data_IF_588200021552
#
_entry.id   IF_588200021552
#
_cell.length_a   1.000
_cell.length_b   1.000
_cell.length_c   1.000
_cell.angle_alpha   90.00
_cell.angle_beta   90.00
_cell.angle_gamma   90.00
#
_symmetry.space_group_name_H-M   'P 1'
#
loop_
_entity.id
_entity.type
_entity.pdbx_description
1 polymer ?
#
# COMPACT_ATOMS: atom_id res chain seq x y z
N UNK A 1 27.63 28.77 9.19
CA UNK A 1 26.23 27.95 8.70
C UNK A 1 26.40 26.56 8.06
N UNK A 2 25.75 25.52 8.24
CA UNK A 2 25.74 24.29 8.48
C UNK A 2 25.37 24.16 7.06
N UNK A 3 25.87 22.94 6.74
CA UNK A 3 25.34 22.38 5.17
C UNK A 3 23.19 22.20 4.96
N UNK A 4 23.19 21.99 6.45
CA UNK A 4 21.66 22.53 6.73
C UNK A 4 21.02 23.68 6.30
N UNK A 5 21.73 24.68 6.94
CA UNK A 5 21.49 26.12 7.18
C UNK A 5 21.30 26.67 5.36
N UNK A 6 22.22 26.27 4.95
CA UNK A 6 22.41 26.48 3.26
C UNK A 6 21.43 25.93 2.53
N UNK A 7 21.07 25.13 2.59
CA UNK A 7 20.33 24.00 1.86
C UNK A 7 18.44 24.69 2.18
N UNK A 8 18.21 25.02 3.33
CA UNK A 8 16.92 25.95 3.83
C UNK A 8 17.22 27.25 3.35
N UNK A 9 18.31 27.59 3.12
CA UNK A 9 18.14 28.84 2.49
C UNK A 9 17.86 29.05 0.95
N UNK A 10 18.27 27.99 0.28
CA UNK A 10 18.27 27.61 -1.03
C UNK A 10 16.39 27.08 -1.36
N UNK A 11 16.02 26.63 -0.59
CA UNK A 11 14.77 25.62 -0.13
C UNK A 11 13.98 26.20 0.81
N UNK A 12 13.67 27.25 0.96
CA UNK A 12 12.72 28.06 2.10
C UNK A 12 11.08 27.35 2.40
N UNK A 13 10.78 26.77 1.27
CA UNK A 13 9.55 26.21 1.21
C UNK A 13 9.74 24.69 2.21
N UNK A 14 10.93 24.25 2.27
CA UNK A 14 11.22 22.75 2.39
C UNK A 14 10.70 23.00 4.25
N UNK A 15 10.48 24.14 5.19
CA UNK A 15 10.53 24.44 6.43
C UNK A 15 8.77 23.74 6.38
N UNK A 16 8.16 23.73 5.37
CA UNK A 16 6.61 23.14 5.30
C UNK A 16 6.53 21.70 5.62
N UNK A 17 7.81 21.02 5.76
CA UNK A 17 7.70 19.46 5.74
C UNK A 17 8.42 19.41 7.44
N UNK A 18 8.38 20.42 8.25
CA UNK A 18 8.81 19.90 9.27
C UNK A 18 8.24 18.50 10.43
N UNK A 19 6.66 18.85 9.81
CA UNK A 19 6.08 17.55 10.61
C UNK A 19 6.38 16.16 10.17
N UNK A 20 7.48 16.00 9.10
CA UNK A 20 7.90 14.66 8.42
C UNK A 20 9.14 14.50 9.32
N UNK A 21 10.28 15.89 9.91
CA UNK A 21 11.05 15.48 10.65
C UNK A 21 11.02 14.99 12.56
N UNK A 22 9.65 15.34 12.18
CA UNK A 22 8.96 15.01 13.71
C UNK A 22 9.14 13.37 13.27
N UNK A 23 7.80 13.11 12.96
CA UNK A 23 7.55 11.98 12.65
C UNK A 23 8.46 11.01 12.41
N UNK A 24 9.74 11.20 11.47
CA UNK A 24 10.94 10.65 11.43
C UNK A 24 11.89 10.59 13.04
N UNK A 25 11.45 11.22 13.75
CA UNK A 25 12.35 11.57 14.86
C UNK A 25 11.26 10.57 16.30
N UNK A 26 10.08 10.46 15.82
CA UNK A 26 9.46 9.67 17.13
C UNK A 26 9.13 8.22 16.22
N UNK A 27 8.81 7.99 14.72
CA UNK A 27 8.15 6.57 14.35
C UNK A 27 9.26 5.78 13.73
N UNK A 28 10.00 6.51 13.19
CA UNK A 28 11.50 5.94 12.40
C UNK A 28 12.99 6.28 13.25
N UNK A 29 13.26 6.68 14.03
CA UNK A 29 13.98 6.79 14.97
C UNK A 29 15.31 5.93 14.87
N UNK A 30 15.03 4.44 14.73
CA UNK A 30 16.17 3.14 14.22
C UNK A 30 16.95 3.93 13.20
N UNK A 31 16.26 4.16 12.05
CA UNK A 31 16.92 4.99 11.28
C UNK A 31 18.41 5.85 11.83
N UNK A 32 18.05 6.87 12.35
CA UNK A 32 19.00 7.32 13.06
C UNK A 32 19.83 6.90 14.07
N UNK A 33 19.75 6.06 14.77
CA UNK A 33 20.61 4.82 15.43
C UNK A 33 21.32 3.69 14.99
N UNK A 34 20.94 3.65 13.00
CA UNK A 34 21.56 2.70 12.38
C UNK A 34 22.21 3.26 11.41
N UNK A 35 22.50 4.77 11.75
CA UNK A 35 23.46 5.57 10.52
C UNK A 35 23.09 5.51 9.32
N UNK A 36 21.12 5.13 9.17
CA UNK A 36 21.35 5.02 7.64
C UNK A 36 20.10 5.72 7.13
N UNK A 37 20.37 6.06 6.05
CA UNK A 37 19.59 6.95 4.76
C UNK A 37 18.93 6.15 4.09
N UNK A 38 17.41 6.07 3.83
CA UNK A 38 16.31 5.68 3.43
C UNK A 38 15.98 6.12 2.48
N UNK A 39 15.86 5.65 0.98
CA UNK A 39 15.51 6.23 -0.16
C UNK A 39 14.69 5.64 -0.66
N UNK A 40 14.16 4.47 -0.76
CA UNK A 40 13.95 3.11 -1.59
C UNK A 40 12.14 3.12 -1.28
N UNK A 41 11.33 4.03 -0.74
CA UNK A 41 10.12 4.23 -0.88
C UNK A 41 9.71 3.96 -1.78
N UNK A 42 10.08 3.71 -3.13
CA UNK A 42 8.88 2.86 -4.11
C UNK A 42 9.21 1.12 -4.13
N UNK A 43 10.48 0.82 -3.72
CA UNK A 43 10.24 -0.62 -3.39
C UNK A 43 9.59 -0.93 -2.56
N UNK A 44 9.92 -0.50 -1.28
CA UNK A 44 9.40 -0.87 0.04
C UNK A 44 8.81 0.36 1.26
N UNK A 45 7.68 0.72 1.57
CA UNK A 45 7.65 1.72 2.71
C UNK A 45 7.73 1.46 3.83
N UNK A 46 8.23 1.64 4.45
CA UNK A 46 9.10 1.62 5.50
C UNK A 46 7.89 1.92 6.99
N UNK A 47 7.90 0.91 7.75
CA UNK A 47 6.55 0.74 8.88
C UNK A 47 7.39 1.55 10.20
N UNK A 48 5.37 2.83 10.55
CA UNK A 48 6.23 3.68 12.02
C UNK A 48 6.39 2.01 13.05
N UNK A 49 7.05 2.95 14.37
CA UNK A 49 6.72 2.27 15.46
C UNK A 49 5.64 1.71 15.87
N UNK A 50 4.80 2.59 16.17
CA UNK A 50 3.65 2.48 16.17
C UNK A 50 2.44 1.49 15.87
N UNK A 51 2.88 1.65 14.14
CA UNK A 51 1.90 0.44 13.93
C UNK A 51 2.46 -1.28 14.08
N UNK A 52 3.59 -1.70 14.56
CA UNK A 52 4.37 -2.39 15.07
C UNK A 52 3.57 -2.85 16.57
N UNK A 53 3.54 -1.83 17.55
CA UNK A 53 3.72 -1.82 18.89
C UNK A 53 2.06 -2.09 18.96
N UNK A 54 1.06 -1.50 18.40
CA UNK A 54 -0.61 -1.81 18.39
C UNK A 54 -0.85 -2.74 17.53
N UNK A 55 0.03 -3.37 16.48
CA UNK A 55 -0.72 -4.28 15.79
C UNK A 55 -0.05 -5.88 17.11
N UNK A 56 1.18 -5.75 17.93
CA UNK A 56 1.72 -6.62 18.56
C UNK A 56 0.27 -6.52 19.92
N UNK A 57 0.09 -5.41 20.57
CA UNK A 57 -0.66 -5.14 21.25
C UNK A 57 -1.91 -5.84 21.01
N UNK A 58 -2.71 -5.67 19.90
CA UNK A 58 -4.08 -6.10 19.15
C UNK A 58 -3.45 -7.50 19.27
N UNK A 59 -2.65 -8.24 19.17
CA UNK A 59 -2.50 -9.84 19.11
C UNK A 59 -2.36 -10.76 20.11
N UNK A 60 -1.64 -10.04 21.54
CA UNK A 60 -1.35 -9.91 22.62
C UNK A 60 -3.30 -9.99 23.19
N UNK A 61 -3.87 -9.10 23.08
CA UNK A 61 -4.84 -9.08 24.06
C UNK A 61 -6.43 -9.30 23.61
N UNK A 62 -6.54 -10.09 22.28
CA UNK A 62 -7.47 -10.19 21.39
C UNK A 62 -7.31 -11.99 21.01
N UNK A 63 -8.20 -13.01 21.06
CA UNK A 63 -8.46 -13.90 20.59
C UNK A 63 -9.28 -13.46 18.82
N UNK A 64 -8.49 -13.46 18.08
CA UNK A 64 -8.54 -13.27 17.24
C UNK A 64 -8.77 -15.16 15.66
N UNK A 65 -10.30 -15.30 15.48
CA UNK A 65 -10.35 -16.45 14.60
C UNK A 65 -10.77 -16.29 13.56
N UNK A 66 -11.06 -17.44 12.93
CA UNK A 66 -11.05 -17.39 11.01
C UNK A 66 -12.42 -16.60 11.10
N UNK A 67 -12.64 -15.65 10.22
CA UNK A 67 -14.01 -14.95 10.04
C UNK A 67 -14.96 -15.36 9.05
N UNK A 68 -16.50 -14.49 8.85
CA UNK A 68 -17.45 -15.31 8.54
C UNK A 68 -18.50 -16.45 9.16
N UNK A 69 -17.74 -16.17 10.53
CA UNK A 69 -18.50 -17.60 11.83
C UNK A 69 -19.25 -16.64 12.37
N UNK A 70 -20.53 -17.15 13.50
CA UNK A 70 -21.10 -16.39 14.39
C UNK A 70 -20.41 -16.79 15.60
N UNK A 71 -19.45 -16.81 16.00
CA UNK A 71 -18.76 -17.05 17.02
C UNK A 71 -17.82 -15.93 17.73
N UNK A 72 -17.86 -15.19 18.93
CA UNK A 72 -16.86 -14.10 19.08
C UNK A 72 -16.05 -13.63 18.84
N UNK A 73 -14.98 -14.47 18.65
CA UNK A 73 -13.22 -14.52 18.23
C UNK A 73 -13.41 -14.63 16.36
N UNK A 74 -14.53 -15.48 15.24
CA UNK A 74 -14.41 -15.42 13.98
C UNK A 74 -15.22 -13.15 14.19
N UNK A 75 -16.44 -13.29 14.22
CA UNK A 75 -17.34 -11.97 14.58
C UNK A 75 -16.06 -10.59 14.35
N UNK A 76 -15.29 -10.94 15.83
CA UNK A 76 -14.45 -9.58 15.91
C UNK A 76 -13.18 -9.37 14.70
N UNK A 77 -12.61 -10.54 14.06
CA UNK A 77 -12.12 -10.73 12.74
C UNK A 77 -12.89 -10.21 11.44
N UNK A 78 -14.18 -10.51 11.65
CA UNK A 78 -14.52 -10.47 10.79
C UNK A 78 -14.94 -8.65 10.48
N UNK A 79 -15.24 -8.00 11.68
CA UNK A 79 -15.41 -6.28 11.87
C UNK A 79 -13.87 -5.99 11.52
N UNK A 80 -13.18 -6.16 12.32
CA UNK A 80 -11.44 -5.58 11.52
C UNK A 80 -11.94 -6.18 10.30
N UNK A 81 -11.74 -7.14 9.45
CA UNK A 81 -11.19 -7.24 7.76
C UNK A 81 -12.55 -5.86 7.28
N UNK A 82 -13.42 -6.00 7.51
CA UNK A 82 -15.01 -4.59 6.72
C UNK A 82 -14.60 -3.53 7.14
N UNK A 83 -13.69 -2.88 8.39
CA UNK A 83 -13.01 -1.78 8.89
C UNK A 83 -11.83 -1.36 8.40
N UNK A 84 -10.62 -2.31 7.81
CA UNK A 84 -9.67 -2.49 6.76
C UNK A 84 -10.15 -1.69 5.47
N UNK A 85 -11.32 -2.89 5.27
CA UNK A 85 -11.77 -2.34 3.66
C UNK A 85 -12.53 -0.82 3.72
N UNK A 86 -13.00 -0.65 4.55
CA UNK A 86 -13.81 0.86 4.88
C UNK A 86 -13.19 2.26 4.53
N UNK A 87 -11.92 1.81 5.19
CA UNK A 87 -10.86 2.55 5.67
C UNK A 87 -10.25 2.67 4.25
N UNK A 88 -9.67 2.14 3.39
CA UNK A 88 -9.36 1.51 1.84
C UNK A 88 -10.10 2.54 0.98
N UNK A 89 -11.49 2.42 1.26
CA UNK A 89 -12.07 3.15 0.46
C UNK A 89 -12.37 4.06 0.47
N UNK A 90 -13.00 4.31 2.11
CA UNK A 90 -12.77 6.17 2.66
C UNK A 90 -11.26 7.05 1.95
N UNK A 91 -10.18 6.37 2.10
CA UNK A 91 -9.03 6.71 1.87
C UNK A 91 -9.16 6.93 0.34
N UNK A 92 -9.45 6.35 -0.29
CA UNK A 92 -9.30 6.65 -2.31
C UNK A 92 -10.65 7.18 -2.07
N UNK A 93 -11.76 7.72 -1.67
CA UNK A 93 -13.34 8.50 -2.75
C UNK A 93 -14.09 7.27 -2.81
N UNK A 94 -13.59 6.03 -2.60
CA UNK A 94 -14.42 5.23 -3.20
C UNK A 94 -15.67 4.05 -2.78
N UNK A 95 -16.45 5.29 -1.59
CA UNK A 95 -17.52 4.80 -0.75
C UNK A 95 -18.66 4.95 -1.41
N UNK A 96 -19.35 3.63 -1.73
CA UNK A 96 -20.76 3.74 -2.02
C UNK A 96 -20.53 3.50 -3.60
N UNK A 97 -19.08 3.19 -4.30
CA UNK A 97 -19.51 3.36 -5.84
C UNK A 97 -18.47 2.07 -6.13
N UNK A 98 -17.24 1.93 -4.92
CA UNK A 98 -16.45 0.40 -5.14
C UNK A 98 -16.60 -0.18 -4.11
N UNK A 99 -16.00 -1.69 -4.74
CA UNK A 99 -15.33 -2.38 -3.73
C UNK A 99 -14.12 -2.84 -3.33
N UNK A 100 -13.70 -2.51 -2.39
CA UNK A 100 -11.69 -3.30 -1.77
C UNK A 100 -11.82 -4.71 -1.79
N UNK A 101 -11.08 -4.96 -2.20
CA UNK A 101 -11.00 -6.71 -2.59
C UNK A 101 -9.14 -6.84 -2.02
N UNK A 102 -8.70 -7.50 -1.10
CA UNK A 102 -7.43 -8.06 -0.73
C UNK A 102 -7.51 -8.99 -1.21
N UNK A 103 -5.89 -9.04 -1.61
CA UNK A 103 -4.99 -10.05 -2.31
C UNK A 103 -3.64 -10.46 -1.79
N UNK A 104 -3.24 -11.31 -1.79
CA UNK A 104 -1.95 -11.33 -0.95
C UNK A 104 -0.77 -10.81 -1.16
N UNK A 105 -0.87 -10.37 -2.39
CA UNK A 105 0.18 -9.40 -2.62
C UNK A 105 -0.26 -8.09 -4.15
N UNK A 106 0.14 -7.30 -4.57
CA UNK A 106 -0.52 -6.19 -5.83
C UNK A 106 0.17 -7.24 -7.25
N UNK A 107 1.01 -8.12 -7.25
CA UNK A 107 0.93 -9.38 -8.44
C UNK A 107 -0.37 -9.88 -8.29
N UNK A 108 -1.15 -10.07 -7.54
CA UNK A 108 -2.48 -11.39 -7.05
C UNK A 108 -2.99 -10.40 -7.25
N UNK A 109 -3.71 -9.15 -7.20
CA UNK A 109 -4.19 -8.21 -7.46
C UNK A 109 -4.50 -7.87 -9.34
N UNK A 110 -3.14 -7.56 -9.83
CA UNK A 110 -2.91 -7.07 -11.26
C UNK A 110 -3.09 -8.65 -12.16
N UNK A 111 -2.93 -9.99 -11.30
CA UNK A 111 -3.65 -11.02 -12.23
C UNK A 111 -5.01 -11.12 -12.11
N UNK A 112 -5.69 -11.21 -11.49
CA UNK A 112 -6.87 -11.00 -11.02
C UNK A 112 -7.79 -9.86 -12.32
N UNK A 113 -7.06 -8.90 -12.12
CA UNK A 113 -7.51 -8.02 -13.36
C UNK A 113 -7.39 -8.86 -14.54
N UNK A 114 -6.08 -9.23 -15.01
CA UNK A 114 -5.57 -9.94 -16.26
C UNK A 114 -6.55 -11.21 -16.51
N UNK A 115 -6.57 -11.46 -15.58
CA UNK A 115 -7.66 -12.76 -15.77
C UNK A 115 -9.34 -12.62 -16.08
N UNK A 116 -10.00 -11.82 -15.64
CA UNK A 116 -11.48 -11.10 -15.22
C UNK A 116 -11.77 -10.10 -16.28
N UNK A 117 -10.26 -9.11 -16.81
CA UNK A 117 -11.15 -8.33 -17.68
C UNK A 117 -11.43 -8.95 -19.12
N UNK A 118 -12.57 -8.30 -19.75
CA UNK A 118 -12.83 -8.94 -21.01
C UNK A 118 -12.28 -8.33 -21.99
N UNK A 119 -11.00 -8.66 -22.32
CA UNK A 119 -10.25 -8.58 -23.67
C UNK A 119 -10.98 -9.00 -24.37
N UNK A 120 -11.19 -8.66 -25.85
CA UNK A 120 -11.68 -8.80 -27.13
C UNK A 120 -10.83 -8.64 -28.36
N UNK A 121 -10.55 -9.85 -29.24
CA UNK A 121 -10.02 -9.58 -30.54
C UNK A 121 -10.13 -7.41 -31.28
N UNK A 122 -9.59 -7.57 -31.76
CA UNK A 122 -9.48 -5.99 -32.26
C UNK A 122 -9.24 -5.14 -30.81
N UNK A 123 -9.52 -5.53 -29.76
CA UNK A 123 -8.53 -4.75 -28.42
C UNK A 123 -7.33 -4.35 -28.42
N UNK A 124 -6.81 -3.35 -27.51
CA UNK A 124 -5.71 -2.82 -27.34
C UNK A 124 -5.45 -2.81 -26.22
N UNK A 125 -4.23 -3.33 -25.45
CA UNK A 125 -3.99 -3.02 -24.15
C UNK A 125 -2.45 -1.97 -24.53
N UNK A 126 -2.81 -1.12 -23.62
CA UNK A 126 -1.74 0.62 -23.87
C UNK A 126 -0.78 0.04 -22.46
N UNK A 127 0.76 0.16 -22.25
CA UNK A 127 1.14 0.09 -21.21
C UNK A 127 2.62 1.29 -21.84
N UNK A 128 2.86 1.81 -20.93
CA UNK A 128 4.01 2.82 -20.42
C UNK A 128 5.06 1.92 -20.22
N UNK A 129 6.63 2.44 -20.52
CA UNK A 129 8.01 1.97 -20.61
C UNK A 129 8.41 1.50 -19.29
N UNK A 130 8.43 2.10 -18.15
CA UNK A 130 8.52 1.85 -17.13
C UNK A 130 7.98 1.46 -15.46
N UNK A 131 6.60 0.06 -16.50
CA UNK A 131 6.27 -0.51 -15.54
C UNK A 131 6.84 -1.74 -15.35
N UNK A 132 6.15 -2.02 -13.57
CA UNK A 132 6.58 -3.26 -12.93
C UNK A 132 6.44 -4.31 -13.83
N UNK A 133 7.35 -5.47 -13.73
CA UNK A 133 6.88 -6.79 -14.18
C UNK A 133 5.64 -7.46 -13.93
N UNK A 134 4.76 -7.12 -12.74
CA UNK A 134 3.71 -7.69 -12.91
C UNK A 134 2.39 -6.70 -13.55
N UNK A 135 2.61 -5.45 -13.80
CA UNK A 135 1.75 -4.97 -14.98
C UNK A 135 2.01 -5.55 -16.07
N UNK A 136 3.16 -5.77 -16.67
CA UNK A 136 3.46 -6.17 -18.01
C UNK A 136 3.24 -7.52 -18.19
N UNK A 137 2.62 -8.10 -17.01
CA UNK A 137 1.91 -9.55 -17.28
C UNK A 137 0.98 -9.43 -17.79
N UNK A 138 -0.15 -8.36 -17.54
CA UNK A 138 -1.81 -8.70 -18.03
C UNK A 138 -1.71 -8.55 -19.74
N UNK A 139 -0.13 -8.56 -20.23
CA UNK A 139 -0.37 -8.44 -21.73
C UNK A 139 -0.34 -10.03 -22.52
N UNK A 140 -0.05 -10.54 -21.24
CA UNK A 140 -0.12 -12.05 -21.74
C UNK A 140 -1.89 -12.96 -21.54
N UNK A 141 -2.52 -12.20 -20.99
CA UNK A 141 -4.31 -12.34 -20.80
C UNK A 141 -4.91 -11.94 -21.97
N UNK A 142 -4.59 -10.39 -22.15
CA UNK A 142 -4.49 -9.77 -23.41
C UNK A 142 -4.25 -10.40 -24.61
N UNK A 143 -3.11 -10.79 -24.79
CA UNK A 143 -2.93 -11.41 -26.21
C UNK A 143 -3.89 -12.80 -26.04
N UNK A 144 -3.87 -13.89 -25.44
CA UNK A 144 -4.66 -14.85 -25.08
C UNK A 144 -6.32 -14.92 -25.58
N UNK A 145 -6.65 -13.68 -25.49
CA UNK A 145 -8.32 -13.31 -25.92
C UNK A 145 -8.22 -12.39 -27.55
N UNK A 146 -6.86 -12.17 -27.86
CA UNK A 146 -6.65 -11.35 -29.39
C UNK A 146 -6.33 -9.99 -29.11
N UNK A 147 -6.29 -9.56 -28.29
CA UNK A 147 -6.04 -8.21 -27.89
C UNK A 147 -4.50 -7.77 -28.21
N UNK A 148 -4.31 -6.48 -29.35
CA UNK A 148 -2.78 -6.56 -29.42
C UNK A 148 -2.49 -5.54 -28.05
N UNK A 149 -1.11 -5.09 -28.83
CA UNK A 149 -0.03 -4.25 -27.84
C UNK A 149 -0.10 -3.04 -28.24
#
# INVERSE_FOLDING_TARGET
MTPYDDFLAAFPDYATTLALDELRATQYARLDRLDQVYLDYTGAGLYATSQVQEHAAMLAEQVLGNPHSANPSSMQTTRRVEQARAAVLEYFGGTGAYTAIFTLNASGALKLVGESYPFAPGGRLLLTADNHNSVNGIREFAQRQGARR
#
